data_IF_476670404052
#
_entry.id   IF_476670404052
#
_cell.length_a   1.000
_cell.length_b   1.000
_cell.length_c   1.000
_cell.angle_alpha   90.00
_cell.angle_beta   90.00
_cell.angle_gamma   90.00
#
_symmetry.space_group_name_H-M   'P 1'
#
loop_
_entity.id
_entity.type
_entity.pdbx_description
1 polymer ?
#
# COMPACT_ATOMS: atom_id res chain seq x y z
N UNK A 1 -12.36 -6.55 19.29
CA UNK A 1 -11.34 -6.67 18.43
C UNK A 1 -10.92 -5.18 17.70
N UNK A 2 -10.66 -3.90 17.65
CA UNK A 2 -10.67 -2.62 17.12
C UNK A 2 -9.53 -2.81 16.22
N UNK A 3 -9.51 -3.04 15.32
CA UNK A 3 -8.44 -2.77 14.26
C UNK A 3 -7.97 -1.24 15.03
N UNK A 4 -6.56 -0.41 15.33
CA UNK A 4 -6.74 0.63 15.48
C UNK A 4 -5.75 0.36 14.26
N UNK A 5 -6.43 1.56 13.62
CA UNK A 5 -6.10 2.09 12.23
C UNK A 5 -5.08 3.35 12.58
N UNK A 6 -3.79 3.30 12.94
CA UNK A 6 -2.70 4.09 13.76
C UNK A 6 -2.52 5.01 12.73
N UNK A 7 -2.77 6.19 13.15
CA UNK A 7 -2.83 7.72 12.50
C UNK A 7 -1.66 8.20 11.32
N UNK A 8 -1.27 6.94 11.11
CA UNK A 8 0.03 7.11 9.95
C UNK A 8 -0.43 6.38 8.45
N UNK A 9 -1.18 5.89 8.15
CA UNK A 9 -1.29 5.18 6.56
C UNK A 9 -0.53 6.07 5.93
N UNK A 10 0.63 6.40 5.19
CA UNK A 10 0.69 6.98 4.05
C UNK A 10 -0.37 6.34 3.18
N UNK A 11 -0.79 7.77 2.30
CA UNK A 11 -1.87 7.36 1.31
C UNK A 11 -0.73 8.16 -0.02
N UNK A 12 -0.98 7.39 -0.92
CA UNK A 12 -1.09 8.69 -2.14
C UNK A 12 -2.11 8.18 -3.83
N UNK A 13 -2.19 9.08 -4.08
CA UNK A 13 -2.91 8.79 -5.48
C UNK A 13 -2.31 8.58 -6.24
N UNK A 14 -2.48 7.20 -7.01
CA UNK A 14 -2.30 7.60 -8.74
C UNK A 14 -2.94 7.51 -9.59
N UNK A 15 -2.77 7.14 -10.76
CA UNK A 15 -3.94 6.90 -12.36
C UNK A 15 -3.46 6.37 -12.96
N UNK A 16 -4.24 5.44 -13.73
CA UNK A 16 -3.73 4.56 -14.48
C UNK A 16 -5.31 4.26 -15.45
N UNK A 17 -5.06 4.82 -17.27
CA UNK A 17 -6.80 4.49 -17.81
C UNK A 17 -7.59 5.09 -17.40
N UNK A 18 -7.19 6.99 -16.61
CA UNK A 18 -8.12 7.72 -16.72
C UNK A 18 -9.03 7.06 -15.42
N UNK A 19 -8.44 6.42 -14.40
CA UNK A 19 -8.98 5.93 -13.43
C UNK A 19 -7.92 6.17 -12.10
N UNK A 20 -8.51 6.71 -11.04
CA UNK A 20 -7.61 7.30 -10.02
C UNK A 20 -7.55 6.08 -9.00
N UNK A 21 -6.85 5.52 -8.41
CA UNK A 21 -6.17 4.74 -7.11
C UNK A 21 -5.83 5.39 -5.93
N UNK A 22 -5.87 4.90 -4.74
CA UNK A 22 -5.55 5.26 -3.49
C UNK A 22 -4.60 3.61 -3.33
N UNK A 23 -3.15 4.49 -3.22
CA UNK A 23 -1.48 3.48 -2.85
C UNK A 23 -1.92 3.60 -1.35
N UNK A 24 -1.51 2.56 -0.57
CA UNK A 24 -1.56 2.75 0.61
C UNK A 24 -0.39 1.82 1.22
N UNK A 25 -0.05 1.75 2.40
CA UNK A 25 0.75 0.75 3.26
C UNK A 25 0.35 0.46 4.28
N UNK A 26 0.36 -0.48 5.25
CA UNK A 26 -0.23 -1.21 6.51
C UNK A 26 0.90 -2.31 6.80
N UNK A 27 -0.05 -2.54 8.35
CA UNK A 27 0.97 -3.59 8.86
C UNK A 27 0.86 -4.69 8.75
N UNK A 28 1.35 -5.46 8.47
CA UNK A 28 1.16 -7.33 7.46
C UNK A 28 1.42 -8.00 9.28
N UNK A 29 1.96 -7.67 10.05
CA UNK A 29 2.66 -8.66 11.08
C UNK A 29 4.43 -9.02 10.98
N UNK A 30 4.52 -10.06 10.02
CA UNK A 30 5.58 -10.38 9.67
C UNK A 30 6.24 -9.27 8.84
N UNK A 31 5.70 -8.87 7.83
CA UNK A 31 5.92 -8.29 6.58
C UNK A 31 4.71 -6.83 6.38
N UNK A 32 5.27 -5.98 5.98
CA UNK A 32 4.42 -4.11 5.65
C UNK A 32 4.05 -5.33 4.48
N UNK A 33 2.42 -4.58 4.40
CA UNK A 33 1.71 -4.63 2.81
C UNK A 33 1.67 -3.38 2.44
N UNK A 34 1.63 -3.59 0.93
CA UNK A 34 1.52 -2.98 0.69
C UNK A 34 -0.28 -3.01 -0.32
N UNK A 35 -0.96 -2.04 -0.65
CA UNK A 35 -2.65 -2.09 -0.68
C UNK A 35 -2.59 -0.81 -1.95
N UNK A 36 -3.63 -1.45 -2.51
CA UNK A 36 -4.06 -0.26 -3.40
C UNK A 36 -5.86 -0.54 -4.12
N UNK A 37 -6.27 0.37 -4.32
CA UNK A 37 -7.65 0.51 -4.65
C UNK A 37 -8.42 1.37 -5.34
N UNK A 38 -9.24 1.63 -6.47
CA UNK A 38 -10.10 2.13 -6.94
C UNK A 38 -11.11 2.55 -6.50
N UNK A 39 -11.40 2.58 -5.14
CA UNK A 39 -12.69 1.84 -4.23
C UNK A 39 -13.51 0.92 -5.09
N UNK A 40 -13.38 0.13 -5.93
CA UNK A 40 -14.38 -1.01 -5.93
C UNK A 40 -13.74 -1.94 -6.07
N UNK A 41 -12.13 -2.41 -6.55
CA UNK A 41 -11.75 -3.38 -6.38
C UNK A 41 -10.70 -3.07 -5.49
N UNK A 42 -9.87 -4.36 -5.03
CA UNK A 42 -8.71 -4.02 -4.01
C UNK A 42 -7.30 -5.20 -4.29
N UNK A 43 -6.13 -4.46 -4.10
CA UNK A 43 -5.52 -5.30 -4.64
C UNK A 43 -4.64 -5.40 -3.41
N UNK A 44 -3.78 -6.04 -2.95
CA UNK A 44 -2.45 -5.86 -1.95
C UNK A 44 -1.37 -6.72 -2.46
N UNK A 45 -0.33 -6.73 -1.93
CA UNK A 45 0.99 -7.83 -1.75
C UNK A 45 1.65 -7.86 -0.15
N UNK A 46 1.96 -8.98 0.02
CA UNK A 46 3.21 -8.38 1.11
C UNK A 46 4.65 -7.85 0.88
N UNK A 47 5.25 -6.94 0.97
CA UNK A 47 6.44 -6.60 1.27
C UNK A 47 8.09 -7.15 1.22
N UNK A 48 8.62 -8.05 0.45
CA UNK A 48 9.50 -8.40 0.61
C UNK A 48 10.42 -7.56 1.59
N UNK A 49 11.21 -8.11 2.40
CA UNK A 49 11.60 -7.18 3.19
C UNK A 49 13.77 -6.58 2.51
N UNK A 50 13.61 -7.26 1.59
CA UNK A 50 14.83 -7.29 0.72
C UNK A 50 15.05 -6.12 -0.32
N UNK A 51 13.46 -6.66 -1.01
CA UNK A 51 12.97 -4.70 -1.83
C UNK A 51 12.59 -3.63 -0.62
N UNK A 52 13.18 -3.51 0.12
CA UNK A 52 13.18 -2.17 1.71
C UNK A 52 14.36 -1.82 1.49
N UNK A 53 15.03 -2.87 2.21
CA UNK A 53 16.62 -2.59 2.66
C UNK A 53 17.88 -2.95 1.53
N UNK A 54 17.89 -2.02 0.97
CA UNK A 54 18.97 -1.73 0.17
C UNK A 54 20.64 -2.39 1.44
N UNK A 55 20.88 -3.56 0.61
CA UNK A 55 21.94 -4.69 1.31
C UNK A 55 22.35 -4.76 2.38
N UNK A 56 21.67 -3.66 3.56
CA UNK A 56 22.17 -3.83 4.90
C UNK A 56 21.29 -4.20 5.35
N UNK A 57 21.68 -5.31 6.93
CA UNK A 57 21.03 -6.13 7.69
C UNK A 57 18.94 -5.86 7.74
N UNK A 58 18.39 -7.05 7.98
CA UNK A 58 16.71 -6.82 7.75
C UNK A 58 16.44 -6.04 9.02
N UNK A 59 16.19 -4.76 8.92
CA UNK A 59 15.26 -3.89 9.78
C UNK A 59 14.67 -4.41 10.34
N UNK A 60 13.81 -4.11 11.66
CA UNK A 60 12.40 -4.29 12.62
C UNK A 60 11.47 -4.10 11.68
N UNK A 61 10.43 -5.00 11.42
CA UNK A 61 9.02 -4.88 10.76
C UNK A 61 8.57 -3.51 11.25
N UNK A 62 8.60 -2.79 11.94
CA UNK A 62 8.71 -1.13 12.14
C UNK A 62 9.50 -0.56 11.09
N UNK A 63 10.74 -0.48 11.06
CA UNK A 63 11.82 0.27 10.21
C UNK A 63 11.44 -0.12 9.19
N UNK A 64 10.90 -0.95 8.32
CA UNK A 64 10.73 -1.53 6.83
C UNK A 64 8.85 -0.84 6.86
N UNK A 65 7.91 -0.49 7.89
CA UNK A 65 6.83 -0.30 7.39
C UNK A 65 7.31 1.63 7.50
N UNK A 66 8.15 1.62 8.19
CA UNK A 66 8.41 3.39 7.86
C UNK A 66 9.42 3.68 6.66
N UNK A 67 10.27 2.18 5.91
CA UNK A 67 10.72 2.53 4.90
C UNK A 67 9.57 2.97 3.40
N UNK A 68 9.00 1.88 3.62
CA UNK A 68 7.92 1.74 3.21
C UNK A 68 6.89 3.15 2.69
N UNK A 69 6.83 3.44 3.90
CA UNK A 69 6.03 5.33 4.04
C UNK A 69 6.96 5.68 3.37
N UNK A 70 8.31 6.31 3.47
CA UNK A 70 8.82 7.03 2.88
C UNK A 70 8.80 6.70 1.77
N UNK A 71 8.71 5.68 0.90
CA UNK A 71 9.03 5.44 -0.34
C UNK A 71 7.83 5.97 -1.22
N UNK A 72 6.65 5.59 -0.44
CA UNK A 72 5.42 5.99 -1.36
C UNK A 72 5.41 7.50 -1.22
N UNK A 73 5.40 8.32 -0.14
CA UNK A 73 5.44 9.84 -0.35
C UNK A 73 6.35 10.36 -0.62
N UNK A 74 7.74 9.79 -1.25
CA UNK A 74 8.45 10.64 -1.76
C UNK A 74 8.29 11.20 -3.27
N UNK A 75 7.11 10.16 -3.84
CA UNK A 75 6.69 10.58 -5.44
C UNK A 75 5.56 9.79 -5.60
N UNK A 76 4.58 10.11 -6.54
CA UNK A 76 3.82 9.57 -7.56
C UNK A 76 3.94 8.10 -7.72
N UNK A 77 3.46 6.93 -7.59
CA UNK A 77 3.27 5.53 -7.98
C UNK A 77 3.48 5.56 -9.42
N UNK A 78 4.44 4.86 -10.35
CA UNK A 78 3.29 4.88 -11.67
C UNK A 78 2.69 3.20 -11.42
N UNK A 79 1.33 3.08 -11.78
CA UNK A 79 0.59 2.05 -11.52
C UNK A 79 0.37 1.39 -13.07
N UNK A 80 0.71 0.20 -13.40
CA UNK A 80 0.10 -0.71 -14.39
C UNK A 80 -0.69 -1.46 -14.08
N UNK A 81 -1.99 -1.87 -14.83
CA UNK A 81 -2.95 -2.54 -14.70
C UNK A 81 -3.04 -3.94 -15.68
N UNK A 82 -2.72 -4.80 -15.70
CA UNK A 82 -3.20 -6.26 -16.74
C UNK A 82 -3.27 -7.33 -16.30
N UNK A 83 -5.01 -7.63 -16.86
CA UNK A 83 -5.16 -8.83 -17.05
C UNK A 83 -5.72 -9.15 -15.00
N UNK A 84 -6.27 -8.42 -14.73
CA UNK A 84 -6.67 -7.80 -13.26
C UNK A 84 -5.54 -8.04 -12.03
N UNK A 85 -4.08 -8.12 -12.96
CA UNK A 85 -3.41 -8.08 -11.92
C UNK A 85 -2.49 -6.49 -11.91
N UNK A 86 -2.23 -6.10 -11.00
CA UNK A 86 -1.79 -4.58 -10.48
C UNK A 86 -0.34 -4.69 -10.70
N UNK A 87 0.97 -4.12 -11.00
CA UNK A 87 2.22 -3.32 -11.43
C UNK A 87 2.45 -2.23 -10.81
N UNK A 88 2.79 -2.42 -9.18
CA UNK A 88 3.36 -0.48 -8.86
C UNK A 88 4.69 -0.59 -9.03
N UNK A 89 5.11 0.57 -9.56
CA UNK A 89 6.79 0.74 -9.69
C UNK A 89 6.83 2.42 -8.60
N UNK A 90 7.81 2.45 -8.11
CA UNK A 90 7.76 3.65 -7.31
C UNK A 90 9.71 3.68 -7.50
N UNK A 91 10.11 4.40 -7.10
CA UNK A 91 11.32 5.16 -7.14
C UNK A 91 12.18 5.26 -5.87
N UNK A 92 13.21 4.32 -5.11
CA UNK A 92 13.77 4.75 -3.76
C UNK A 92 15.18 4.96 -4.50
N UNK A 93 15.64 6.28 -3.89
CA UNK A 93 16.67 6.86 -4.02
C UNK A 93 17.19 7.21 -5.48
N UNK A 94 17.68 6.22 -6.31
CA UNK A 94 18.88 5.84 -7.26
C UNK A 94 18.09 4.56 -8.17
N UNK A 95 17.06 3.40 -7.52
CA UNK A 95 16.95 2.48 -7.78
C UNK A 95 15.40 2.50 -8.24
N UNK A 96 14.61 1.70 -8.83
CA UNK A 96 13.40 1.55 -8.94
C UNK A 96 12.70 -0.03 -8.52
N UNK A 97 11.76 -0.04 -8.19
CA UNK A 97 11.27 -0.97 -7.33
C UNK A 97 10.21 -1.01 -7.65
N UNK A 98 9.81 -2.59 -8.29
CA UNK A 98 8.59 -3.06 -8.45
C UNK A 98 8.01 -3.69 -7.91
N UNK A 99 6.62 -3.54 -7.72
CA UNK A 99 5.35 -4.46 -6.81
C UNK A 99 4.33 -5.15 -7.65
N UNK A 100 4.60 -6.53 -7.52
CA UNK A 100 3.57 -7.16 -8.39
C UNK A 100 2.09 -7.44 -7.26
N UNK A 101 0.74 -6.78 -7.12
CA UNK A 101 -0.37 -6.57 -6.27
C UNK A 101 -1.47 -7.72 -7.11
N UNK A 102 -2.03 -8.89 -5.85
CA UNK A 102 -2.41 -9.93 -7.00
C UNK A 102 -3.93 -9.20 -6.12
N UNK A 103 -5.09 -9.29 -7.01
CA UNK A 103 -6.11 -8.91 -6.71
C UNK A 103 -6.77 -9.87 -5.91
N UNK A 104 -7.76 -9.11 -4.71
CA UNK A 104 -8.59 -9.69 -3.89
C UNK A 104 -9.81 -10.42 -5.00
N UNK A 105 -10.51 -11.40 -3.96
CA UNK A 105 -11.76 -12.10 -4.22
C UNK A 105 -12.60 -10.79 -3.85
N UNK A 106 -13.61 -10.84 -4.16
CA UNK A 106 -14.85 -9.61 -4.07
C UNK A 106 -15.34 -9.70 -2.42
N UNK A 107 -15.45 -11.02 -1.61
CA UNK A 107 -15.66 -10.86 -0.45
C UNK A 107 -14.60 -10.07 0.72
N UNK A 108 -13.63 -10.44 0.12
CA UNK A 108 -12.39 -9.71 0.73
C UNK A 108 -12.26 -8.73 0.55
N UNK A 109 -12.46 -7.94 -1.04
CA UNK A 109 -12.04 -6.61 -1.19
C UNK A 109 -13.21 -5.78 -0.62
N UNK A 110 -15.05 -6.68 -0.45
CA UNK A 110 -15.46 -5.97 -0.25
C UNK A 110 -15.37 -5.35 1.45
N UNK A 111 -14.55 -6.42 2.55
CA UNK A 111 -14.48 -6.41 3.89
C UNK A 111 -13.00 -4.60 4.13
N UNK A 112 -12.49 -5.15 2.97
CA UNK A 112 -11.16 -4.32 3.25
C UNK A 112 -11.59 -3.04 3.07
N UNK A 113 -12.49 -2.85 1.56
CA UNK A 113 -13.12 -1.31 1.38
C UNK A 113 -14.07 -0.79 2.42
N UNK A 114 -15.09 -1.65 3.47
CA UNK A 114 -15.14 -0.79 4.74
C UNK A 114 -14.54 -0.38 5.55
N UNK A 115 -13.76 -1.10 5.79
CA UNK A 115 -12.47 -0.96 6.84
C UNK A 115 -11.96 0.09 6.55
N UNK A 116 -11.27 0.29 5.17
CA UNK A 116 -11.07 1.18 4.90
C UNK A 116 -11.36 2.91 4.94
N UNK A 117 -12.36 2.58 4.36
CA UNK A 117 -13.68 3.66 4.12
C UNK A 117 -13.92 4.76 5.98
N UNK A 118 -14.38 3.34 6.59
CA UNK A 118 -14.56 4.11 8.26
C UNK A 118 -13.50 4.35 8.53
N UNK A 119 -12.14 3.72 8.67
CA UNK A 119 -11.06 4.03 9.14
C UNK A 119 -10.31 5.45 8.41
N UNK A 120 -10.95 5.74 7.61
CA UNK A 120 -10.62 7.58 6.76
C UNK A 120 -11.21 8.49 7.06
N UNK A 121 -12.65 7.58 7.55
CA UNK A 121 -13.66 9.04 7.76
C UNK A 121 -13.49 9.13 9.45
N UNK A 122 -13.35 8.43 10.09
CA UNK A 122 -12.33 8.42 11.59
C UNK A 122 -11.27 9.34 11.90
N UNK A 123 -10.29 9.07 10.67
CA UNK A 123 -8.79 10.29 10.74
C UNK A 123 -9.21 11.70 10.32
N UNK A 124 -10.60 11.73 9.32
CA UNK A 124 -10.99 12.94 8.93
C UNK A 124 -11.46 14.10 9.78
N UNK A 125 -12.47 13.18 10.51
CA UNK A 125 -12.70 14.02 12.04
C UNK A 125 -12.24 14.13 12.97
N UNK A 126 -10.89 13.76 12.86
CA UNK A 126 -9.58 13.67 13.99
C UNK A 126 -8.80 15.36 13.76
N UNK A 127 -8.68 15.69 11.84
CA UNK A 127 -8.58 16.86 11.30
C UNK A 127 -8.96 18.00 12.02
#
# INVERSE_FOLDING_TARGET
GTLQLQTSQAAVGCSHGGRRFLCFCGDGGASPRLQLTDACDFWSCSVPLEKLNGQEEPGSPADSLSRLREILQGQTPILTLQDGRATLQVQDRSQSVTFDLDKASLPEARRQLQDLTFGLVEQLQEL
#
